data_IF_663186527395
#
_entry.id   IF_663186527395
#
_cell.length_a   1.000
_cell.length_b   1.000
_cell.length_c   1.000
_cell.angle_alpha   90.00
_cell.angle_beta   90.00
_cell.angle_gamma   90.00
#
_symmetry.space_group_name_H-M   'P 1'
#
loop_
_entity.id
_entity.type
_entity.pdbx_description
1 polymer ?
#
# COMPACT_ATOMS: atom_id res chain seq x y z
N UNK A 1 25.77 -27.07 21.98
CA UNK A 1 26.41 -25.47 22.71
C UNK A 1 27.62 -24.52 21.36
N UNK A 2 27.89 -25.22 20.65
CA UNK A 2 28.99 -24.26 19.46
C UNK A 2 28.13 -23.59 18.65
N UNK A 3 27.05 -24.35 18.32
CA UNK A 3 25.74 -24.32 16.91
C UNK A 3 25.09 -23.34 17.26
N UNK A 4 24.62 -22.95 18.53
CA UNK A 4 23.97 -22.22 18.98
C UNK A 4 24.73 -20.46 19.20
N UNK A 5 25.67 -20.65 19.69
CA UNK A 5 26.31 -19.83 19.61
C UNK A 5 27.02 -19.26 18.58
N UNK A 6 27.08 -19.88 17.20
CA UNK A 6 27.20 -19.26 15.60
C UNK A 6 25.97 -18.70 15.18
N UNK A 7 24.54 -19.31 15.46
CA UNK A 7 22.98 -18.87 15.23
C UNK A 7 23.49 -17.09 15.53
N UNK A 8 23.53 -17.15 17.16
CA UNK A 8 23.30 -15.91 17.62
C UNK A 8 24.14 -15.01 17.32
N UNK A 9 25.64 -15.14 16.98
CA UNK A 9 26.63 -14.86 15.90
C UNK A 9 25.97 -13.79 14.97
N UNK A 10 25.77 -14.91 13.76
CA UNK A 10 25.46 -14.43 12.52
C UNK A 10 23.36 -13.76 12.78
N UNK A 11 22.71 -13.96 13.85
CA UNK A 11 21.84 -13.07 13.98
C UNK A 11 22.02 -11.19 14.26
N UNK A 12 23.26 -11.14 15.06
CA UNK A 12 23.85 -10.18 16.20
C UNK A 12 24.60 -9.10 14.42
N UNK A 13 25.37 -9.93 13.63
CA UNK A 13 25.69 -9.24 12.76
C UNK A 13 24.91 -8.94 11.59
N UNK A 14 23.73 -9.59 11.48
CA UNK A 14 22.53 -9.18 10.70
C UNK A 14 21.89 -7.78 10.96
N UNK A 15 21.94 -7.74 12.48
CA UNK A 15 20.73 -6.70 12.92
C UNK A 15 22.15 -5.67 12.69
N UNK A 16 23.20 -5.48 12.75
CA UNK A 16 24.24 -4.65 12.68
C UNK A 16 24.11 -4.35 11.48
N UNK A 17 24.07 -5.02 10.13
CA UNK A 17 24.39 -4.42 8.99
C UNK A 17 22.73 -3.86 8.73
N UNK A 18 21.52 -4.52 8.97
CA UNK A 18 20.45 -3.85 8.90
C UNK A 18 20.18 -2.71 9.47
N UNK A 19 20.99 -2.59 11.05
CA UNK A 19 21.02 -1.06 11.66
C UNK A 19 22.33 0.44 10.58
N UNK A 20 23.17 -0.18 9.67
CA UNK A 20 24.00 0.29 9.29
C UNK A 20 23.18 1.25 8.13
N UNK A 21 22.53 0.93 7.97
CA UNK A 21 21.86 1.12 6.62
C UNK A 21 21.34 2.70 7.09
N UNK A 22 21.61 4.11 7.05
CA UNK A 22 20.92 4.98 7.87
C UNK A 22 19.95 5.59 6.58
N UNK A 23 19.29 4.87 5.70
CA UNK A 23 18.09 5.18 4.83
C UNK A 23 17.07 4.35 5.95
N UNK A 24 15.77 4.38 6.33
CA UNK A 24 15.07 4.12 6.32
C UNK A 24 14.20 2.33 4.98
N UNK A 25 14.37 1.72 5.61
CA UNK A 25 14.02 0.62 4.54
C UNK A 25 12.47 1.33 4.06
N UNK A 26 12.48 1.86 2.71
CA UNK A 26 11.14 2.72 2.45
C UNK A 26 10.66 1.19 1.81
N UNK A 27 9.39 1.01 1.92
CA UNK A 27 9.05 -0.11 0.79
C UNK A 27 8.05 0.39 -0.35
N UNK A 28 7.94 0.50 -0.97
CA UNK A 28 7.18 1.11 -2.50
C UNK A 28 6.12 0.19 -2.83
N UNK A 29 4.97 0.55 -3.15
CA UNK A 29 3.47 -0.27 -3.06
C UNK A 29 3.39 0.69 -4.50
N UNK A 30 3.17 -0.18 -5.59
CA UNK A 30 3.42 0.42 -7.11
C UNK A 30 1.87 -0.32 -7.38
N UNK A 31 0.84 0.66 -7.84
CA UNK A 31 -0.12 0.33 -8.92
C UNK A 31 -0.41 0.49 -10.17
N UNK A 32 -0.36 -0.23 -11.08
CA UNK A 32 -1.30 0.26 -12.06
C UNK A 32 -2.08 -0.47 -12.77
N UNK A 33 -2.63 -0.33 -14.43
CA UNK A 33 -3.66 -1.26 -14.60
C UNK A 33 -2.86 -2.33 -15.43
N UNK A 34 -2.32 -2.37 -16.09
CA UNK A 34 -1.30 -3.43 -16.78
C UNK A 34 -1.28 -4.60 -15.47
N UNK A 35 -0.84 -4.52 -14.13
CA UNK A 35 -0.74 -5.37 -13.25
C UNK A 35 -2.56 -5.72 -13.02
N UNK A 36 -3.53 -5.48 -13.53
CA UNK A 36 -4.89 -5.68 -12.91
C UNK A 36 -4.90 -6.27 -11.44
N UNK A 37 -5.16 -6.26 -11.06
CA UNK A 37 -5.53 -6.68 -9.60
C UNK A 37 -4.67 -7.17 -8.35
N UNK A 38 -3.23 -7.14 -8.78
CA UNK A 38 -2.08 -6.96 -8.50
C UNK A 38 -1.76 -5.83 -7.59
N UNK A 39 -0.98 -5.72 -6.87
CA UNK A 39 0.16 -5.00 -6.55
C UNK A 39 1.26 -5.06 -6.57
N UNK A 40 2.67 -4.46 -7.18
CA UNK A 40 3.70 -4.74 -7.16
C UNK A 40 4.57 -3.93 -5.80
N UNK A 41 5.44 -4.99 -5.12
CA UNK A 41 6.83 -4.53 -4.49
C UNK A 41 7.23 -5.24 -4.49
N UNK A 42 8.51 -4.41 -4.51
CA UNK A 42 10.12 -5.09 -4.95
C UNK A 42 9.90 -6.13 -5.96
N UNK A 43 9.42 -5.92 -7.07
CA UNK A 43 9.25 -6.63 -8.28
C UNK A 43 8.55 -8.03 -7.94
N UNK A 44 7.91 -8.35 -7.10
CA UNK A 44 6.73 -9.55 -6.33
C UNK A 44 5.57 -9.14 -6.29
N UNK A 45 4.06 -9.72 -6.54
CA UNK A 45 2.97 -9.42 -6.84
C UNK A 45 2.47 -9.53 -5.53
N UNK A 46 1.53 -8.82 -5.13
CA UNK A 46 0.74 -8.61 -3.80
C UNK A 46 -0.60 -8.83 -4.19
N UNK A 47 -2.11 -10.15 -3.78
CA UNK A 47 -3.18 -9.97 -3.87
C UNK A 47 -3.47 -8.65 -2.67
N UNK A 48 -4.74 -8.67 -2.95
CA UNK A 48 -5.10 -7.44 -2.16
C UNK A 48 -4.76 -7.66 -0.29
N UNK A 49 -5.15 -9.12 0.07
CA UNK A 49 -4.98 -9.76 1.20
C UNK A 49 -3.82 -10.10 1.35
N UNK A 50 -2.83 -10.34 1.06
CA UNK A 50 -1.49 -10.62 1.15
C UNK A 50 -0.98 -8.93 1.38
N UNK A 51 -1.21 -7.57 0.81
CA UNK A 51 -0.98 -6.52 0.74
C UNK A 51 -0.83 -6.43 2.24
N UNK A 52 -2.67 -6.28 2.45
CA UNK A 52 -2.90 -5.99 3.47
C UNK A 52 -2.22 -6.53 5.23
N UNK A 53 -2.01 -7.71 5.07
CA UNK A 53 -1.45 -8.46 5.76
C UNK A 53 0.33 -7.61 6.03
N UNK A 54 0.96 -7.70 5.38
CA UNK A 54 1.90 -7.44 5.46
C UNK A 54 2.15 -5.77 5.68
N UNK A 55 1.40 -5.13 5.05
CA UNK A 55 1.24 -3.55 5.79
C UNK A 55 1.17 -3.84 7.59
N UNK A 56 0.58 -4.47 7.67
CA UNK A 56 0.06 -4.56 9.30
C UNK A 56 1.90 -4.99 10.22
N UNK A 57 1.86 -5.45 9.47
CA UNK A 57 3.81 -6.19 10.31
C UNK A 57 4.65 -5.05 9.52
N UNK A 58 4.79 -4.03 8.73
CA UNK A 58 5.67 -3.14 8.19
C UNK A 58 5.20 -1.88 9.05
N UNK A 59 4.00 -1.69 9.47
CA UNK A 59 3.83 -0.73 10.64
C UNK A 59 4.06 -1.09 11.77
N UNK A 60 3.91 -2.13 12.64
CA UNK A 60 4.66 -2.68 13.60
C UNK A 60 5.96 -2.57 13.66
N UNK A 61 6.70 -2.38 13.19
CA UNK A 61 8.24 -2.90 12.46
C UNK A 61 8.12 -1.30 12.24
N UNK A 62 8.15 -0.14 12.35
CA UNK A 62 7.77 1.15 11.95
C UNK A 62 8.33 1.98 10.48
N UNK A 63 8.40 0.53 9.33
CA UNK A 63 8.56 0.57 8.31
C UNK A 63 8.25 1.89 7.48
N UNK A 64 8.29 2.92 6.94
CA UNK A 64 7.79 3.86 6.07
C UNK A 64 7.48 3.28 4.70
N UNK A 65 5.96 3.17 4.24
CA UNK A 65 5.53 2.76 3.35
C UNK A 65 5.23 3.79 1.95
N UNK A 66 5.27 3.71 1.10
CA UNK A 66 4.91 4.88 0.12
C UNK A 66 3.79 3.77 -1.28
N UNK A 67 3.39 4.57 -1.35
CA UNK A 67 1.73 3.97 -2.12
C UNK A 67 1.67 4.69 -3.66
N UNK A 68 2.52 4.28 -4.35
CA UNK A 68 2.74 4.70 -6.14
C UNK A 68 1.59 4.10 -6.75
N UNK A 69 0.55 4.83 -6.94
CA UNK A 69 -0.60 3.73 -7.88
C UNK A 69 -1.62 4.68 -8.56
N UNK A 70 -1.15 4.43 -9.63
CA UNK A 70 -2.03 5.01 -11.17
C UNK A 70 -3.61 4.69 -11.10
N UNK A 71 -3.43 3.29 -10.48
CA UNK A 71 -5.27 3.01 -10.64
C UNK A 71 -6.35 3.76 -10.27
N UNK A 72 -7.70 3.54 -10.65
CA UNK A 72 -8.58 3.98 -9.52
C UNK A 72 -9.13 3.23 -8.69
N UNK A 73 -7.74 3.24 -8.20
CA UNK A 73 -8.05 2.13 -6.89
C UNK A 73 -6.94 2.96 -6.19
N UNK A 74 -6.95 2.75 -4.44
CA UNK A 74 -5.95 3.26 -3.62
C UNK A 74 -6.31 2.26 -2.16
N UNK A 75 -5.12 2.62 -1.52
CA UNK A 75 -5.51 2.16 -0.10
C UNK A 75 -5.98 3.44 0.60
N UNK A 76 -6.89 2.97 1.88
CA UNK A 76 -7.33 4.16 2.72
C UNK A 76 -6.62 4.89 3.08
N UNK A 77 -6.81 5.66 4.03
CA UNK A 77 -5.78 6.90 4.52
C UNK A 77 -4.83 5.90 6.12
N UNK A 78 -5.71 4.98 6.48
CA UNK A 78 -5.12 4.32 7.21
C UNK A 78 -4.30 3.08 6.57
N UNK A 79 -4.46 2.67 5.42
CA UNK A 79 -3.59 1.79 4.66
C UNK A 79 -4.44 0.26 5.63
N UNK A 80 -5.67 0.25 6.21
CA UNK A 80 -6.37 -0.95 6.96
C UNK A 80 -7.07 -1.38 5.71
N UNK A 81 -7.54 -0.94 3.80
CA UNK A 81 -8.33 -1.51 2.99
C UNK A 81 -8.12 -0.78 2.34
N UNK A 82 -8.65 -1.17 0.65
CA UNK A 82 -8.25 -1.22 -0.52
C UNK A 82 -9.76 -0.39 -0.66
N UNK A 83 -9.45 1.15 -1.54
CA UNK A 83 -10.97 1.22 -2.09
C UNK A 83 -10.89 1.62 -3.56
N UNK A 84 -12.12 1.04 -3.92
CA UNK A 84 -11.76 0.66 -5.51
C UNK A 84 -13.14 1.99 -6.18
N UNK A 85 -12.39 2.63 -7.44
CA UNK A 85 -13.19 3.72 -7.44
C UNK A 85 -13.81 3.92 -8.78
N UNK A 86 -14.96 4.20 -9.13
CA UNK A 86 -15.50 4.14 -10.51
C UNK A 86 -14.76 4.98 -11.69
N UNK A 87 -14.80 5.50 -11.09
CA UNK A 87 -13.73 6.69 -12.00
C UNK A 87 -12.57 7.32 -11.29
N UNK A 88 -11.78 8.08 -12.48
CA UNK A 88 -10.54 9.00 -11.78
C UNK A 88 -10.84 9.97 -10.87
N UNK A 89 -12.14 10.22 -11.61
CA UNK A 89 -13.01 12.00 -10.40
C UNK A 89 -13.05 11.87 -9.37
N UNK A 90 -13.42 10.25 -9.15
CA UNK A 90 -13.74 10.09 -7.56
C UNK A 90 -12.61 10.14 -6.47
N UNK A 91 -11.32 9.16 -7.43
CA UNK A 91 -10.35 9.34 -6.50
C UNK A 91 -9.64 10.39 -6.22
N UNK A 92 -9.58 11.94 -6.72
CA UNK A 92 -8.71 12.83 -6.87
C UNK A 92 -10.10 13.20 -5.77
N UNK A 93 -11.50 13.50 -5.81
CA UNK A 93 -12.03 14.28 -4.91
C UNK A 93 -11.85 13.27 -3.63
N UNK A 94 -11.59 11.79 -3.49
CA UNK A 94 -11.26 11.18 -2.20
C UNK A 94 -9.60 11.77 -1.79
N UNK A 95 -8.97 12.10 -2.70
CA UNK A 95 -7.19 12.59 -2.08
C UNK A 95 -7.58 13.82 -1.71
N UNK A 96 -8.41 14.87 -2.13
CA UNK A 96 -9.08 15.89 -2.06
C UNK A 96 -9.46 15.79 -0.12
N UNK A 97 -10.69 15.28 -0.49
CA UNK A 97 -11.57 15.43 0.81
C UNK A 97 -10.50 14.81 2.10
N UNK A 98 -9.56 14.28 1.87
CA UNK A 98 -8.60 13.66 3.02
C UNK A 98 -7.89 14.46 3.41
N UNK A 99 -7.48 15.52 2.77
CA UNK A 99 -6.37 16.46 2.99
C UNK A 99 -7.37 17.82 3.25
N UNK A 100 -8.85 17.68 3.62
CA UNK A 100 -9.05 18.85 4.27
C UNK A 100 -10.01 19.96 2.96
N UNK A 101 -9.80 19.40 1.81
CA UNK A 101 -9.62 20.41 0.69
C UNK A 101 -11.22 20.05 -0.26
N UNK A 102 -11.84 20.76 -0.68
CA UNK A 102 -13.22 20.62 -0.98
C UNK A 102 -12.82 20.01 -2.56
N UNK A 103 -14.22 18.99 -2.64
CA UNK A 103 -14.00 18.04 -3.93
C UNK A 103 -13.94 18.94 -5.22
N UNK A 104 -13.60 18.30 -6.28
CA UNK A 104 -13.59 19.35 -7.60
C UNK A 104 -14.60 19.08 -8.75
N UNK A 105 -15.39 17.39 -8.56
CA UNK A 105 -16.06 17.09 -9.51
C UNK A 105 -17.70 16.52 -8.88
N UNK A 106 -17.29 16.47 -7.50
CA UNK A 106 -18.41 16.22 -6.71
C UNK A 106 -19.01 17.36 -5.53
N UNK A 107 -20.28 16.84 -4.59
CA UNK A 107 -20.72 17.46 -3.88
C UNK A 107 -19.85 17.60 -2.36
N UNK A 108 -20.23 18.48 -1.56
CA UNK A 108 -19.25 18.21 -0.46
C UNK A 108 -20.02 17.25 0.70
N UNK A 109 -21.57 16.67 0.63
CA UNK A 109 -22.50 16.09 1.23
C UNK A 109 -21.88 14.37 0.95
N UNK A 110 -21.64 13.87 -0.63
CA UNK A 110 -21.55 13.18 -0.88
C UNK A 110 -19.76 13.23 -2.28
N UNK A 111 -19.00 13.24 -1.60
CA UNK A 111 -17.49 13.84 -2.25
C UNK A 111 -16.96 13.01 -3.14
N UNK A 112 -17.89 11.88 -3.51
CA UNK A 112 -16.98 10.40 -3.95
C UNK A 112 -17.49 8.96 -4.11
N UNK A 113 -17.65 8.12 -5.05
CA UNK A 113 -18.08 6.97 -4.88
C UNK A 113 -17.34 6.17 -4.90
N UNK A 114 -17.35 5.24 -4.33
CA UNK A 114 -16.22 3.58 -4.04
C UNK A 114 -17.14 2.45 -4.49
N UNK A 115 -16.89 1.47 -5.38
CA UNK A 115 -17.32 0.39 -5.65
C UNK A 115 -16.81 -0.90 -5.10
N UNK A 116 -17.42 -2.15 -5.19
CA UNK A 116 -16.77 -3.58 -4.80
C UNK A 116 -15.38 -3.79 -5.66
N UNK A 117 -14.45 -4.67 -5.90
CA UNK A 117 -13.58 -5.16 -6.03
C UNK A 117 -13.92 -5.87 -7.36
N UNK A 118 -14.94 -6.66 -7.29
CA UNK A 118 -15.82 -7.47 -8.05
C UNK A 118 -16.61 -6.65 -9.68
N UNK A 119 -16.91 -5.37 -9.06
CA UNK A 119 -17.46 -4.42 -9.78
C UNK A 119 -16.30 -3.93 -10.50
N UNK A 120 -15.50 -3.46 -9.97
CA UNK A 120 -13.78 -2.43 -10.47
C UNK A 120 -13.29 -4.03 -11.53
N UNK A 121 -13.15 -4.69 -11.17
CA UNK A 121 -12.50 -5.98 -12.28
C UNK A 121 -13.51 -5.80 -13.24
N UNK A 122 -14.67 -5.39 -13.43
CA UNK A 122 -15.31 -5.82 -14.61
C UNK A 122 -15.34 -4.31 -15.88
N UNK A 123 -14.80 -3.02 -15.09
CA UNK A 123 -14.22 -2.37 -15.98
C UNK A 123 -13.28 -2.13 -16.11
N UNK A 124 -12.02 -3.16 -15.73
CA UNK A 124 -10.83 -2.92 -16.55
C UNK A 124 -10.89 -4.33 -17.75
N UNK A 125 -11.53 -5.42 -17.78
CA UNK A 125 -12.71 -5.96 -18.85
C UNK A 125 -12.66 -4.86 -20.25
#
# INVERSE_FOLDING_TARGET
>A
MRKYLKEIKELQELKELLSSRNTPEVIIVEGNDDLGEFFQVDGELFSDIELLENLKKWREWEVQVIVDDWCNRSLNEYETGILYFPKHEDKMDYIRFNKGLEPLYHALDEPYTTISKSEWLKLLD
#
